data_IF_206663187598
#
_entry.id   IF_206663187598
#
_cell.length_a   1.000
_cell.length_b   1.000
_cell.length_c   1.000
_cell.angle_alpha   90.00
_cell.angle_beta   90.00
_cell.angle_gamma   90.00
#
_symmetry.space_group_name_H-M   'P 1'
#
loop_
_entity.id
_entity.type
_entity.pdbx_description
1 polymer ?
#
# COMPACT_ATOMS: atom_id res chain seq x y z
N UNK A 1 43.43 -1.23 -5.48
CA UNK A 1 43.02 -2.18 -5.14
C UNK A 1 42.48 -2.49 -4.25
N UNK A 2 41.09 -2.25 -3.89
CA UNK A 2 40.24 -2.72 -5.12
C UNK A 2 38.74 -2.32 -4.48
N UNK A 3 37.83 -1.16 -5.42
CA UNK A 3 36.77 -0.78 -4.97
C UNK A 3 35.46 -1.69 -5.47
N UNK A 4 35.97 -2.83 -5.97
CA UNK A 4 34.96 -3.86 -6.60
C UNK A 4 34.11 -4.88 -5.70
N UNK A 5 34.72 -5.01 -4.25
CA UNK A 5 33.93 -5.50 -3.79
C UNK A 5 32.37 -4.82 -3.05
N UNK A 6 32.29 -3.61 -2.96
CA UNK A 6 31.21 -3.17 -2.28
C UNK A 6 30.28 -3.11 -2.94
N UNK A 7 30.07 -3.52 -4.41
CA UNK A 7 28.93 -3.32 -5.57
C UNK A 7 27.71 -4.74 -5.10
N UNK A 8 28.24 -5.85 -4.45
CA UNK A 8 27.69 -7.14 -4.25
C UNK A 8 26.84 -7.21 -2.80
N UNK A 9 26.99 -6.73 -1.53
CA UNK A 9 26.67 -6.14 -0.59
C UNK A 9 25.01 -5.78 0.05
N UNK A 10 24.50 -5.03 -1.47
CA UNK A 10 22.99 -4.57 -1.74
C UNK A 10 22.11 -5.18 -1.80
N UNK A 11 22.41 -7.02 -1.49
CA UNK A 11 21.09 -7.67 -1.73
C UNK A 11 20.31 -7.91 -0.62
N UNK A 12 19.98 -7.14 0.45
CA UNK A 12 19.11 -7.77 1.97
C UNK A 12 17.84 -6.64 1.83
N UNK A 13 18.05 -5.36 1.31
CA UNK A 13 16.57 -4.47 1.44
C UNK A 13 16.38 -3.79 0.83
N UNK A 14 15.46 -4.25 -0.55
CA UNK A 14 15.06 -3.56 -2.00
C UNK A 14 14.05 -2.86 -1.04
N UNK A 15 14.12 -1.57 -0.79
CA UNK A 15 13.18 -0.49 -0.78
C UNK A 15 13.12 -0.01 -2.12
N UNK A 16 11.90 0.38 -3.08
CA UNK A 16 11.66 0.97 -4.17
C UNK A 16 12.53 1.81 -4.48
N UNK A 17 13.80 1.72 -5.18
CA UNK A 17 14.49 3.37 -5.25
C UNK A 17 13.72 4.51 -5.81
N UNK A 18 13.43 5.78 -5.16
CA UNK A 18 12.99 6.85 -5.82
C UNK A 18 12.54 7.12 -7.06
N UNK A 19 13.79 7.48 -8.13
CA UNK A 19 13.95 7.33 -9.31
C UNK A 19 12.80 6.01 -10.14
N UNK A 20 12.57 5.01 -9.47
CA UNK A 20 11.78 3.86 -10.27
C UNK A 20 10.48 3.96 -9.85
N UNK A 21 9.84 4.67 -8.74
CA UNK A 21 8.41 5.02 -8.26
C UNK A 21 7.65 5.75 -9.05
N UNK A 22 8.92 6.60 -10.08
CA UNK A 22 8.42 8.29 -10.86
C UNK A 22 7.93 7.44 -12.29
N UNK A 23 8.96 6.53 -12.30
CA UNK A 23 8.36 6.00 -14.03
C UNK A 23 7.35 4.81 -13.28
N UNK A 24 6.41 4.43 -12.86
CA UNK A 24 5.71 3.57 -12.24
C UNK A 24 4.04 4.53 -12.24
N UNK A 25 4.55 5.60 -12.32
CA UNK A 25 2.95 6.59 -12.00
C UNK A 25 3.10 7.24 -13.60
N UNK A 26 2.99 6.36 -14.63
CA UNK A 26 2.44 6.98 -16.34
C UNK A 26 0.98 6.71 -16.32
N UNK A 27 0.44 7.34 -17.74
CA UNK A 27 -0.52 7.18 -18.32
C UNK A 27 -0.89 5.95 -18.79
N UNK A 28 0.35 5.06 -19.02
CA UNK A 28 0.45 3.76 -19.52
C UNK A 28 -0.29 2.96 -18.37
N UNK A 29 0.37 3.04 -17.11
CA UNK A 29 -0.20 2.09 -16.18
C UNK A 29 -1.57 2.52 -15.75
N UNK A 30 -1.99 3.77 -16.00
CA UNK A 30 -2.95 4.14 -15.25
C UNK A 30 -4.44 3.60 -16.40
N UNK A 31 -3.88 3.38 -17.59
CA UNK A 31 -5.02 2.79 -18.51
C UNK A 31 -4.87 0.75 -18.07
N UNK A 32 -3.60 0.12 -17.88
CA UNK A 32 -3.52 -0.89 -17.26
C UNK A 32 -4.34 -1.47 -16.19
N UNK A 33 -3.68 -0.59 -15.15
CA UNK A 33 -4.50 -0.64 -13.75
C UNK A 33 -4.96 0.60 -13.61
N UNK A 34 -6.41 0.38 -13.65
CA UNK A 34 -7.09 1.84 -13.20
C UNK A 34 -7.85 2.28 -12.02
N UNK A 35 -6.36 2.58 -10.88
CA UNK A 35 -6.56 3.04 -9.70
C UNK A 35 -8.15 2.76 -9.07
N UNK A 36 -9.10 3.95 -10.00
CA UNK A 36 -10.08 3.80 -9.21
C UNK A 36 -11.19 2.91 -9.60
N UNK A 37 -10.97 2.17 -11.20
CA UNK A 37 -12.16 0.58 -10.66
C UNK A 37 -11.29 -0.48 -9.83
N UNK A 38 -10.39 -0.53 -8.84
CA UNK A 38 -9.62 -1.24 -8.33
C UNK A 38 -10.26 -0.75 -6.99
N UNK A 39 -10.08 0.50 -6.72
CA UNK A 39 -10.29 0.68 -5.29
C UNK A 39 -11.87 1.29 -5.22
N UNK A 40 -12.75 1.69 -5.98
CA UNK A 40 -14.36 1.57 -5.47
C UNK A 40 -14.86 0.72 -5.13
N UNK A 41 -14.86 -0.48 -5.54
CA UNK A 41 -15.80 -1.63 -4.39
C UNK A 41 -15.47 -1.07 -3.18
N UNK A 42 -14.48 -1.23 -3.07
CA UNK A 42 -13.73 -1.16 -1.35
C UNK A 42 -13.81 0.46 -0.38
N UNK A 43 -14.06 1.42 -1.06
CA UNK A 43 -14.01 3.05 -0.88
C UNK A 43 -15.13 3.50 -1.11
N UNK A 44 -15.83 4.00 0.50
CA UNK A 44 -17.09 5.34 -0.08
C UNK A 44 -16.67 6.74 0.72
N UNK A 45 -17.72 7.42 0.25
CA UNK A 45 -17.65 9.04 1.13
C UNK A 45 -17.56 8.42 2.57
N UNK A 46 -16.89 9.43 3.29
CA UNK A 46 -16.92 9.46 4.72
C UNK A 46 -15.97 8.76 5.33
N UNK A 47 -15.12 7.36 4.75
CA UNK A 47 -13.89 6.59 4.70
C UNK A 47 -12.75 7.09 5.89
N UNK A 48 -12.07 6.25 6.44
CA UNK A 48 -10.66 6.41 6.63
C UNK A 48 -10.48 5.51 6.03
N UNK A 49 -9.44 5.76 5.30
CA UNK A 49 -8.61 4.62 4.37
C UNK A 49 -7.30 5.15 4.74
N UNK A 50 -6.56 4.05 4.83
CA UNK A 50 -4.48 3.95 4.98
C UNK A 50 -4.01 3.41 3.64
N UNK A 51 -3.09 3.87 3.10
CA UNK A 51 -2.52 3.21 1.74
C UNK A 51 -1.24 2.91 2.38
N UNK A 52 -0.41 1.93 2.09
CA UNK A 52 0.70 1.72 3.20
C UNK A 52 1.82 1.92 1.63
N UNK A 53 2.74 1.91 1.97
CA UNK A 53 3.73 2.39 0.47
C UNK A 53 3.03 2.82 -1.01
N UNK A 54 2.51 3.74 -0.40
CA UNK A 54 2.13 4.89 -1.40
C UNK A 54 2.76 5.37 -2.68
N UNK A 55 4.15 5.15 -2.44
CA UNK A 55 4.94 5.88 -3.41
C UNK A 55 4.61 7.26 -3.62
N UNK A 56 4.21 7.36 -5.06
CA UNK A 56 4.25 8.99 -5.20
C UNK A 56 2.43 9.18 -5.32
N UNK A 57 1.82 8.09 -4.92
CA UNK A 57 0.35 8.51 -4.24
C UNK A 57 -0.64 8.24 -5.45
N UNK A 58 0.03 7.26 -6.01
CA UNK A 58 -0.56 6.59 -7.28
C UNK A 58 -2.19 5.93 -7.13
N UNK A 59 -2.52 5.51 -6.21
CA UNK A 59 -3.96 5.43 -5.19
C UNK A 59 -4.02 6.42 -4.53
N UNK A 60 -3.64 6.80 -3.50
CA UNK A 60 -3.27 8.21 -2.29
C UNK A 60 -4.31 9.00 -3.10
N UNK A 61 -4.24 9.76 -3.97
CA UNK A 61 -5.00 10.80 -4.86
C UNK A 61 -6.35 10.38 -5.32
N UNK A 62 -6.95 9.55 -6.06
CA UNK A 62 -7.75 8.56 -6.23
C UNK A 62 -8.87 8.38 -5.31
N UNK A 63 -8.24 7.61 -3.97
CA UNK A 63 -8.64 7.26 -3.14
C UNK A 63 -9.25 9.02 -1.84
N UNK A 64 -8.66 9.76 -2.11
CA UNK A 64 -8.63 11.09 -1.25
C UNK A 64 -9.79 11.64 -1.96
N UNK A 65 -10.11 11.25 -3.77
CA UNK A 65 -11.09 12.11 -4.20
C UNK A 65 -12.76 11.39 -4.10
N UNK A 66 -11.95 9.59 -3.53
CA UNK A 66 -14.12 9.22 -3.43
C UNK A 66 -14.18 9.13 -1.94
N UNK A 67 -13.25 9.09 -0.95
CA UNK A 67 -13.60 9.19 0.74
C UNK A 67 -13.94 11.05 0.68
N UNK A 68 -14.19 11.57 -0.17
CA UNK A 68 -14.92 13.45 0.02
C UNK A 68 -14.25 14.02 1.50
N UNK A 69 -14.70 15.28 1.74
CA UNK A 69 -14.30 16.41 2.80
C UNK A 69 -15.05 15.84 3.80
N UNK A 70 -15.86 14.07 4.16
CA UNK A 70 -16.26 13.73 5.62
C UNK A 70 -15.15 12.37 5.55
N UNK A 71 -14.31 12.37 4.96
CA UNK A 71 -13.23 11.53 4.96
C UNK A 71 -11.71 11.29 4.82
N UNK A 72 -10.91 10.47 4.97
CA UNK A 72 -9.36 10.55 4.61
C UNK A 72 -8.56 9.79 4.63
N UNK A 73 -7.72 9.80 4.13
CA UNK A 73 -6.68 9.26 3.82
C UNK A 73 -5.08 9.34 4.57
N UNK A 74 -4.91 8.87 5.08
CA UNK A 74 -3.54 7.78 6.03
C UNK A 74 -2.58 7.66 4.92
N UNK A 75 -1.76 8.31 4.32
CA UNK A 75 -0.48 7.83 3.76
C UNK A 75 0.56 7.51 4.09
N UNK A 76 0.94 5.57 4.20
CA UNK A 76 2.07 5.69 5.02
C UNK A 76 3.46 5.19 4.33
N UNK A 77 4.33 5.80 4.70
CA UNK A 77 5.55 5.52 4.30
C UNK A 77 6.67 5.47 4.54
N UNK A 78 7.77 4.61 4.74
CA UNK A 78 9.01 4.92 5.49
C UNK A 78 9.90 5.84 5.23
N UNK A 79 9.84 6.36 3.38
CA UNK A 79 10.57 7.41 2.91
C UNK A 79 9.76 8.54 3.08
N UNK A 80 10.37 9.98 3.78
CA UNK A 80 9.43 11.20 3.50
C UNK A 80 9.71 12.00 2.68
N UNK A 81 10.71 11.28 1.65
CA UNK A 81 10.82 12.17 0.19
C UNK A 81 9.13 11.79 -0.71
N UNK A 82 8.85 10.54 -0.22
CA UNK A 82 7.41 10.03 -0.93
C UNK A 82 6.50 10.87 -0.53
N UNK A 83 6.19 10.95 1.09
CA UNK A 83 5.52 11.43 1.99
C UNK A 83 5.28 13.12 1.02
N UNK A 84 6.58 13.50 0.86
CA UNK A 84 6.73 15.01 0.58
C UNK A 84 6.04 14.63 -1.05
N UNK A 85 6.32 14.02 -1.72
CA UNK A 85 5.94 14.20 -3.38
C UNK A 85 4.20 13.99 -3.13
N UNK A 86 3.79 13.13 -2.15
CA UNK A 86 2.18 12.91 -2.23
C UNK A 86 1.49 14.51 -1.71
N UNK A 87 2.05 15.11 -0.68
CA UNK A 87 1.52 15.97 -0.40
C UNK A 87 1.49 17.25 -1.79
N UNK A 88 2.90 17.36 -1.98
CA UNK A 88 3.08 18.08 -3.12
C UNK A 88 1.71 17.76 -4.63
N UNK A 89 1.49 16.38 -4.86
CA UNK A 89 0.74 16.29 -5.71
C UNK A 89 -0.43 16.45 -5.10
N UNK A 90 -1.02 16.36 -3.69
CA UNK A 90 -2.50 16.40 -3.32
C UNK A 90 -2.60 17.83 -3.14
N UNK A 91 -1.42 18.41 -3.24
CA UNK A 91 -2.14 20.35 -3.29
C UNK A 91 -2.41 20.68 -4.55
N UNK A 92 -1.47 20.56 -5.76
CA UNK A 92 -1.72 20.23 -7.30
C UNK A 92 -3.42 19.55 -7.75
N UNK A 93 -3.85 18.48 -6.79
CA UNK A 93 -5.16 18.17 -7.37
C UNK A 93 -6.18 18.60 -6.51
N UNK A 94 -6.19 19.05 -5.42
CA UNK A 94 -6.94 20.19 -4.47
C UNK A 94 -7.37 19.35 -3.36
N UNK A 95 -6.85 18.23 -2.95
CA UNK A 95 -6.98 17.35 -1.66
C UNK A 95 -6.09 16.77 -0.90
N UNK A 96 -5.08 17.71 -0.73
CA UNK A 96 -4.96 17.91 0.40
C UNK A 96 -4.70 17.48 2.18
N UNK A 97 -6.45 18.56 2.04
CA UNK A 97 -6.76 18.69 2.68
C UNK A 97 -7.55 17.16 3.83
N UNK A 98 -7.80 16.44 2.64
CA UNK A 98 -8.47 14.89 2.61
C UNK A 98 -7.14 14.14 3.14
N UNK A 99 -5.51 14.08 3.11
CA UNK A 99 -4.41 13.21 3.40
C UNK A 99 -3.52 13.46 4.46
N UNK A 100 -3.62 12.92 5.03
CA UNK A 100 -2.19 12.69 6.30
C UNK A 100 -1.60 11.82 6.13
N UNK A 101 -0.04 12.45 5.81
CA UNK A 101 1.03 11.80 5.62
C UNK A 101 1.05 10.86 7.13
N UNK A 102 1.90 10.02 7.19
CA UNK A 102 2.23 9.48 8.14
C UNK A 102 3.29 8.72 7.66
N UNK A 103 4.64 8.95 8.65
CA UNK A 103 6.20 8.24 8.64
C UNK A 103 5.92 7.01 9.51
N UNK A 104 5.76 5.97 8.78
CA UNK A 104 6.34 4.67 9.46
C UNK A 104 7.72 4.82 10.02
N UNK A 105 7.92 3.68 10.68
CA UNK A 105 9.41 3.51 10.90
C UNK A 105 9.25 1.65 10.35
N UNK A 106 11.02 0.73 10.56
CA UNK A 106 10.79 -0.38 10.27
C UNK A 106 10.20 -1.11 10.63
N UNK A 107 9.76 -1.09 12.28
CA UNK A 107 8.77 -2.03 13.03
C UNK A 107 7.77 -1.68 13.23
N UNK A 108 6.99 -0.05 12.99
CA UNK A 108 5.71 0.20 13.22
C UNK A 108 5.34 1.43 11.92
N UNK A 109 3.72 1.03 11.78
CA UNK A 109 3.23 1.88 11.09
C UNK A 109 3.03 2.95 11.42
N UNK A 110 2.95 3.21 12.77
CA UNK A 110 2.69 4.45 13.60
C UNK A 110 0.99 4.70 12.87
N UNK A 111 0.24 4.13 12.75
CA UNK A 111 -1.16 4.42 12.53
C UNK A 111 -1.86 4.28 13.85
N UNK A 112 -2.41 5.18 14.42
CA UNK A 112 -3.23 4.91 15.30
C UNK A 112 -4.97 4.93 15.68
N UNK A 113 -5.17 5.20 14.30
CA UNK A 113 -7.08 5.25 14.04
C UNK A 113 -7.26 4.07 13.53
N UNK A 114 -8.61 3.58 13.49
CA UNK A 114 -9.45 2.54 12.43
C UNK A 114 -9.94 2.75 11.23
N UNK A 115 -9.18 2.06 10.33
CA UNK A 115 -9.07 2.34 9.09
C UNK A 115 -10.69 1.60 8.49
N UNK A 116 -11.33 2.00 7.74
CA UNK A 116 -12.72 1.42 7.09
C UNK A 116 -12.10 0.31 5.47
N UNK A 117 -10.94 0.52 5.19
CA UNK A 117 -10.24 0.34 4.10
C UNK A 117 -8.60 0.57 4.49
N UNK A 118 -7.59 -0.50 3.95
CA UNK A 118 -6.20 -0.51 4.27
C UNK A 118 -6.10 -0.99 2.59
N UNK A 119 -5.07 -0.35 1.80
CA UNK A 119 -4.44 -0.92 0.66
C UNK A 119 -3.00 -1.26 0.85
N UNK A 120 -2.57 -1.85 0.88
CA UNK A 120 -0.63 -2.63 0.11
C UNK A 120 -0.67 -3.16 -1.64
N UNK A 121 -0.21 -2.35 -1.49
CA UNK A 121 -0.17 -2.50 -2.85
C UNK A 121 1.65 -2.49 -3.52
N UNK A 122 1.99 -3.62 -4.06
CA UNK A 122 3.15 -3.83 -4.86
C UNK A 122 4.36 -3.16 -3.73
N UNK A 123 4.20 -3.57 -2.75
CA UNK A 123 4.90 -2.86 -1.48
C UNK A 123 5.40 -4.39 -0.13
N UNK A 124 4.08 -5.08 0.19
CA UNK A 124 4.35 -6.29 1.10
C UNK A 124 5.75 -7.35 0.97
N UNK A 125 5.88 -7.68 -0.11
CA UNK A 125 7.22 -8.25 -0.18
C UNK A 125 8.29 -8.20 0.09
N UNK A 126 8.17 -6.65 0.17
CA UNK A 126 9.45 -5.71 0.96
C UNK A 126 9.74 -5.67 2.29
N UNK A 127 8.61 -5.71 3.00
CA UNK A 127 8.39 -6.17 3.88
C UNK A 127 9.38 -6.96 5.00
N UNK A 128 10.60 -6.76 5.71
CA UNK A 128 11.24 -7.87 6.39
C UNK A 128 10.34 -8.61 7.44
N UNK A 129 9.66 -8.65 8.29
CA UNK A 129 8.80 -8.90 9.14
C UNK A 129 6.93 -9.23 8.85
N UNK A 130 6.84 -9.90 7.91
CA UNK A 130 5.58 -10.17 7.65
C UNK A 130 4.62 -10.23 8.73
N UNK A 131 4.81 -10.97 9.68
CA UNK A 131 3.89 -11.81 10.70
C UNK A 131 3.47 -10.46 11.76
N UNK A 132 4.42 -9.04 11.92
CA UNK A 132 4.66 -8.15 12.64
C UNK A 132 3.30 -6.89 11.39
N UNK A 133 3.89 -7.05 10.54
CA UNK A 133 3.18 -6.16 9.65
C UNK A 133 1.70 -6.74 9.25
N UNK A 134 1.25 -7.45 9.36
CA UNK A 134 0.02 -8.16 9.10
C UNK A 134 -0.70 -8.16 10.31
N UNK A 135 -0.24 -8.02 11.44
CA UNK A 135 -0.66 -8.09 12.85
C UNK A 135 -0.82 -6.74 13.04
N UNK A 136 0.05 -5.57 12.87
CA UNK A 136 -0.36 -4.04 12.72
C UNK A 136 -1.73 -3.79 12.02
N UNK A 137 -1.42 -4.06 10.76
CA UNK A 137 -2.84 -4.36 9.66
C UNK A 137 -4.12 -4.35 9.94
N UNK A 138 -4.44 -5.95 10.61
CA UNK A 138 -5.10 -6.29 11.49
C UNK A 138 -5.47 -5.45 13.21
N UNK A 139 -4.66 -4.68 13.91
CA UNK A 139 -4.89 -3.96 14.75
C UNK A 139 -6.11 -2.92 14.09
N UNK A 140 -5.57 -1.86 13.18
CA UNK A 140 -5.70 -1.01 12.68
C UNK A 140 -7.16 -0.82 11.85
N UNK A 141 -7.59 -2.09 11.08
CA UNK A 141 -8.78 -2.38 10.49
C UNK A 141 -9.96 -2.47 11.26
N UNK A 142 -10.99 -1.55 10.89
CA UNK A 142 -12.51 -1.93 11.45
C UNK A 142 -12.62 -3.24 11.46
N UNK A 143 -13.56 -3.86 12.30
CA UNK A 143 -14.55 -5.09 12.39
C UNK A 143 -15.17 -5.40 10.99
N UNK A 144 -15.89 -4.59 10.47
CA UNK A 144 -16.15 -4.71 9.27
C UNK A 144 -15.52 -3.87 7.99
N UNK A 145 -14.11 -3.35 8.15
CA UNK A 145 -13.31 -3.19 7.12
C UNK A 145 -12.64 -3.93 6.59
N UNK A 146 -11.90 -3.71 5.10
CA UNK A 146 -11.60 -4.58 4.47
C UNK A 146 -9.96 -4.22 3.60
N UNK A 147 -9.10 -5.02 3.75
CA UNK A 147 -7.56 -5.21 3.25
C UNK A 147 -7.18 -5.54 2.00
N UNK A 148 -6.89 -4.82 0.94
CA UNK A 148 -6.45 -5.10 -0.34
C UNK A 148 -5.55 -5.67 0.06
N UNK A 149 -4.76 -6.48 -0.29
CA UNK A 149 -2.82 -7.06 -0.57
C UNK A 149 -3.15 -7.28 -2.07
N UNK A 150 -2.32 -6.78 -2.78
CA UNK A 150 -1.87 -6.76 -4.50
C UNK A 150 -0.25 -6.91 -4.27
N UNK A 151 0.14 -7.64 -5.01
CA UNK A 151 1.72 -7.59 -5.07
C UNK A 151 2.06 -8.15 -7.06
N UNK A 152 3.44 -7.81 -7.31
CA UNK A 152 3.64 -7.74 -8.77
C UNK A 152 3.28 -9.21 -9.03
N UNK A 153 3.13 -9.49 -10.09
CA UNK A 153 3.78 -11.26 -10.76
C UNK A 153 4.83 -11.34 -11.11
N UNK A 154 5.81 -10.37 -11.44
CA UNK A 154 7.01 -10.07 -12.13
C UNK A 154 7.98 -10.29 -10.91
N UNK A 155 7.84 -10.25 -9.56
CA UNK A 155 8.18 -10.08 -8.48
C UNK A 155 7.79 -11.40 -7.52
N UNK A 156 6.70 -11.66 -7.43
CA UNK A 156 6.33 -12.30 -6.11
C UNK A 156 5.24 -13.39 -7.38
N UNK A 157 6.06 -14.63 -6.78
CA UNK A 157 5.82 -15.96 -7.12
C UNK A 157 4.05 -16.12 -6.44
N UNK A 158 3.20 -16.56 -7.19
CA UNK A 158 2.11 -17.67 -6.63
C UNK A 158 2.31 -18.02 -5.25
N UNK A 159 3.72 -19.22 -4.87
CA UNK A 159 3.87 -19.88 -3.70
C UNK A 159 3.84 -18.90 -2.65
N UNK A 160 4.81 -17.66 -2.58
CA UNK A 160 5.30 -16.97 -2.13
C UNK A 160 3.77 -15.37 -1.72
N UNK A 161 2.91 -15.73 -2.73
CA UNK A 161 1.62 -14.82 -2.45
C UNK A 161 1.08 -15.69 -1.60
N UNK A 162 0.94 -17.03 -2.01
CA UNK A 162 -0.22 -18.11 -0.83
C UNK A 162 0.31 -17.70 0.47
N UNK A 163 2.16 -18.00 0.76
CA UNK A 163 2.46 -18.03 1.73
C UNK A 163 1.76 -16.48 2.86
N UNK A 164 2.46 -15.45 1.69
CA UNK A 164 1.49 -13.89 2.57
C UNK A 164 0.23 -14.06 2.88
N UNK A 165 -0.81 -14.53 1.88
CA UNK A 165 -2.40 -14.53 2.52
C UNK A 165 -2.01 -15.92 3.76
N UNK A 166 -1.58 -16.64 3.92
CA UNK A 166 -1.12 -17.97 5.10
C UNK A 166 -1.06 -17.07 6.12
N UNK A 167 0.29 -16.06 6.22
CA UNK A 167 0.62 -15.30 7.32
C UNK A 167 -0.26 -14.00 7.30
N UNK A 168 -0.89 -13.20 6.75
CA UNK A 168 -2.37 -12.70 7.20
C UNK A 168 -3.55 -13.50 7.50
N UNK A 169 -3.67 -14.61 7.35
CA UNK A 169 -4.81 -15.58 7.98
C UNK A 169 -3.98 -15.94 9.13
N UNK A 170 -3.33 -15.89 9.68
CA UNK A 170 -2.60 -16.15 11.06
C UNK A 170 -2.87 -14.96 12.24
N UNK A 171 -2.48 -13.86 11.52
CA UNK A 171 -2.79 -12.49 12.20
C UNK A 171 -4.10 -12.19 12.39
N UNK A 172 -5.31 -12.84 12.31
CA UNK A 172 -6.58 -12.79 11.92
C UNK A 172 -7.65 -12.51 10.77
N UNK A 173 -7.66 -12.34 10.10
CA UNK A 173 -7.44 -12.14 9.08
C UNK A 173 -8.52 -13.06 7.98
N UNK A 174 -9.68 -13.04 7.35
CA UNK A 174 -10.24 -13.70 6.53
C UNK A 174 -10.39 -13.36 5.01
N UNK A 175 -9.89 -14.21 4.31
CA UNK A 175 -9.87 -13.93 2.83
C UNK A 175 -11.48 -13.86 2.57
N UNK A 176 -11.73 -13.03 1.70
CA UNK A 176 -13.28 -12.87 1.06
C UNK A 176 -13.13 -13.36 -0.18
N UNK A 177 -11.80 -13.19 -1.13
CA UNK A 177 -12.04 -13.03 -2.79
C UNK A 177 -10.30 -12.77 -3.04
N UNK A 178 -10.25 -13.25 -4.35
CA UNK A 178 -8.64 -12.66 -5.23
C UNK A 178 -8.76 -11.92 -6.21
N UNK A 179 -9.41 -10.67 -6.35
CA UNK A 179 -9.86 -10.35 -7.11
C UNK A 179 -9.01 -9.98 -8.45
N UNK A 180 -9.23 -9.95 -9.56
CA UNK A 180 -8.21 -9.70 -10.94
C UNK A 180 -7.91 -8.45 -10.98
N UNK A 181 -6.37 -8.33 -10.75
CA UNK A 181 -6.05 -7.36 -11.41
C UNK A 181 -5.01 -7.30 -12.43
N UNK A 182 -4.84 -6.24 -13.04
CA UNK A 182 -3.96 -6.70 -14.17
C UNK A 182 -2.48 -6.42 -13.35
N UNK A 183 -1.73 -7.25 -13.96
CA UNK A 183 -0.03 -7.78 -13.90
C UNK A 183 -0.22 -7.95 -12.35
N UNK A 184 -1.14 -7.83 -11.34
CA UNK A 184 -1.12 -8.26 -9.94
C UNK A 184 -1.47 -9.53 -9.60
N UNK A 185 -1.20 -10.25 -8.35
CA UNK A 185 -1.67 -11.37 -7.35
C UNK A 185 -2.44 -10.75 -6.96
N UNK A 186 -3.68 -10.73 -6.11
CA UNK A 186 -4.46 -10.08 -5.15
C UNK A 186 -5.82 -10.71 -4.33
N UNK A 187 -5.45 -10.18 -3.27
CA UNK A 187 -6.28 -10.61 -1.84
C UNK A 187 -7.28 -9.86 -0.97
N UNK A 188 -8.33 -10.08 -1.56
CA UNK A 188 -9.59 -8.79 -0.59
C UNK A 188 -9.62 -9.48 0.84
N UNK A 189 -9.83 -9.34 2.24
CA UNK A 189 -9.67 -9.79 3.47
C UNK A 189 -10.49 -8.83 4.00
N UNK A 190 -11.30 -9.14 5.15
CA UNK A 190 -11.83 -9.07 6.38
C UNK A 190 -11.04 -9.18 7.48
N UNK A 191 -11.79 -8.96 8.27
CA UNK A 191 -11.49 -9.52 10.06
C UNK A 191 -12.30 -10.72 9.91
N UNK A 192 -11.67 -11.41 11.01
CA UNK A 192 -12.75 -12.83 11.47
C UNK A 192 -13.72 -12.49 12.34
#
# INVERSE_FOLDING_TARGET
MSRIGDLFFFRKHHVCPRWLCFTFDNWVRRRIQNPDQIIRPCVRAGDTVVDVGPGIGFFTIPMARLVGDSGRVIAVDIQEEMLAAISKRASGAGVAHRITPQLASPVSLNVTVLADFILAFWMAHEVPDQERFFAQLYAVLKDDGKFLLAEPKLHVSRPQFDAAIGTAQKAGFRLLDRPSVSLSLAALFAKR
#
